data_IF_830918256611
#
_entry.id   IF_830918256611
#
_cell.length_a   1.000
_cell.length_b   1.000
_cell.length_c   1.000
_cell.angle_alpha   90.00
_cell.angle_beta   90.00
_cell.angle_gamma   90.00
#
_symmetry.space_group_name_H-M   'P 1'
#
loop_
_entity.id
_entity.type
_entity.pdbx_description
1 polymer ?
#
# COMPACT_ATOMS: atom_id res chain seq x y z
N UNK A 1 -11.37 -4.52 7.19
CA UNK A 1 -10.86 -3.76 8.32
C UNK A 1 -11.13 -2.30 7.83
N UNK A 2 -11.69 -1.27 8.32
CA UNK A 2 -11.21 -0.36 8.23
C UNK A 2 -10.13 0.33 8.53
N UNK A 3 -9.43 1.34 7.39
CA UNK A 3 -8.14 1.79 7.62
C UNK A 3 -8.22 3.16 7.21
N UNK A 4 -6.64 3.81 7.23
CA UNK A 4 -6.81 5.28 6.50
C UNK A 4 -5.50 5.20 5.58
N UNK A 5 -5.42 5.60 4.56
CA UNK A 5 -4.10 5.83 3.45
C UNK A 5 -3.60 7.39 3.40
N UNK A 6 -2.76 7.33 3.88
CA UNK A 6 -2.09 8.98 3.75
C UNK A 6 -1.13 9.45 3.25
N UNK A 7 -1.28 10.18 2.82
CA UNK A 7 0.11 10.59 1.49
C UNK A 7 1.97 10.57 3.22
N UNK A 8 2.79 10.39 2.27
CA UNK A 8 4.36 10.80 3.06
C UNK A 8 4.39 12.13 3.31
N UNK A 9 3.98 12.94 2.70
CA UNK A 9 3.41 14.27 3.21
C UNK A 9 2.67 14.98 3.58
N UNK A 10 1.70 14.18 3.71
CA UNK A 10 0.84 14.71 4.42
C UNK A 10 -0.93 15.03 3.45
N UNK A 11 -0.45 15.68 2.30
CA UNK A 11 -1.28 16.31 1.58
C UNK A 11 -2.49 15.75 1.01
N UNK A 12 -2.57 14.65 1.13
CA UNK A 12 -3.96 13.76 1.09
C UNK A 12 -4.75 12.77 2.13
N UNK A 13 -5.66 11.98 2.53
CA UNK A 13 -6.24 11.13 3.30
C UNK A 13 -7.12 10.53 2.59
N UNK A 14 -7.61 9.62 2.87
CA UNK A 14 -8.49 8.20 2.23
C UNK A 14 -8.85 7.16 2.99
N UNK A 15 -9.78 6.78 3.07
CA UNK A 15 -10.74 5.72 3.80
C UNK A 15 -10.39 4.26 2.76
N UNK A 16 -10.17 3.41 3.41
CA UNK A 16 -10.17 2.18 2.55
C UNK A 16 -9.96 1.40 3.55
N UNK A 17 -10.34 -0.07 3.38
CA UNK A 17 -10.65 -1.24 4.28
C UNK A 17 -9.52 -2.52 3.73
N UNK A 18 -8.90 -3.00 4.57
CA UNK A 18 -7.97 -4.07 4.24
C UNK A 18 -8.82 -5.61 4.17
N UNK A 19 -8.89 -5.61 3.11
CA UNK A 19 -9.56 -6.84 2.39
C UNK A 19 -8.61 -8.38 2.66
N UNK A 20 -7.19 -8.21 2.91
CA UNK A 20 -5.71 -9.66 3.21
C UNK A 20 -4.77 -8.36 3.37
N UNK A 21 -3.68 -9.61 4.28
CA UNK A 21 -2.90 -8.82 5.00
C UNK A 21 -1.63 -10.29 5.18
N UNK A 22 -0.42 -9.54 4.46
CA UNK A 22 0.08 -10.94 4.98
C UNK A 22 1.56 -10.04 5.66
N UNK A 23 2.73 -11.04 6.10
CA UNK A 23 3.97 -10.26 6.25
C UNK A 23 4.93 -9.28 5.63
N UNK A 24 4.39 -9.38 4.26
CA UNK A 24 5.29 -8.74 3.24
C UNK A 24 4.39 -6.93 2.48
N UNK A 25 2.58 -7.59 2.59
CA UNK A 25 1.96 -6.27 1.70
C UNK A 25 0.31 -6.63 2.20
N UNK A 26 -0.15 -5.96 2.18
CA UNK A 26 -1.66 -5.89 2.09
C UNK A 26 -2.90 -6.18 0.57
N UNK A 27 -3.77 -6.32 0.82
CA UNK A 27 -4.55 -5.93 -0.40
C UNK A 27 -5.94 -5.03 0.56
N UNK A 28 -6.17 -4.01 -0.76
CA UNK A 28 -6.93 -2.81 0.13
C UNK A 28 -8.25 -2.54 -0.98
N UNK A 29 -9.24 -2.35 -0.12
CA UNK A 29 -10.22 -1.97 -1.13
C UNK A 29 -10.72 -0.42 -0.81
N UNK A 30 -10.54 0.57 -1.74
CA UNK A 30 -10.95 2.24 -2.02
C UNK A 30 -12.09 2.15 -2.20
N UNK A 31 -12.90 3.07 -1.56
CA UNK A 31 -13.98 3.28 -1.62
C UNK A 31 -14.22 4.70 -2.58
N UNK A 32 -13.66 5.67 -3.23
CA UNK A 32 -13.46 6.83 -3.99
C UNK A 32 -11.81 6.56 -4.85
N UNK A 33 -11.83 7.60 -5.65
CA UNK A 33 -10.93 7.62 -6.73
C UNK A 33 -9.85 7.86 -5.98
N UNK A 34 -8.38 6.81 -6.45
CA UNK A 34 -7.23 7.06 -6.53
C UNK A 34 -6.84 7.87 -7.98
N UNK A 35 -7.23 8.38 -9.16
CA UNK A 35 -6.69 9.16 -9.59
C UNK A 35 -6.27 10.88 -9.37
N UNK A 36 -5.17 10.96 -9.87
CA UNK A 36 -4.39 12.29 -9.30
C UNK A 36 -3.76 12.34 -8.17
N UNK A 37 -3.93 11.26 -7.20
CA UNK A 37 -3.46 10.84 -5.82
C UNK A 37 -1.26 10.66 -6.90
N UNK A 38 -0.86 11.00 -5.52
CA UNK A 38 0.51 10.47 -5.97
C UNK A 38 0.70 9.12 -4.95
N UNK A 39 -0.12 8.25 -5.28
CA UNK A 39 0.14 6.74 -4.65
C UNK A 39 0.90 5.85 -5.00
N UNK A 40 2.02 6.52 -4.66
CA UNK A 40 3.42 5.46 -5.33
C UNK A 40 3.59 4.71 -3.81
N UNK A 41 4.02 5.89 -2.55
CA UNK A 41 4.48 5.51 -1.55
C UNK A 41 3.20 6.16 -0.38
N UNK A 42 2.77 5.80 0.46
CA UNK A 42 1.92 6.42 1.66
C UNK A 42 1.76 5.68 3.02
N UNK A 43 1.13 5.81 3.69
CA UNK A 43 1.29 5.50 5.04
C UNK A 43 -0.36 4.82 5.12
N UNK A 44 -0.04 3.12 5.24
CA UNK A 44 -1.43 2.71 5.70
C UNK A 44 -1.59 2.77 7.25
N UNK A 45 -2.68 3.89 8.13
CA UNK A 45 -3.19 3.50 9.65
C UNK A 45 -3.82 2.63 9.22
N UNK A 46 -3.79 2.17 10.56
CA UNK A 46 -4.62 0.45 10.56
C UNK A 46 -5.45 1.06 12.07
N UNK A 47 -5.39 2.20 12.72
CA UNK A 47 -5.99 2.89 14.10
C UNK A 47 -6.36 4.20 13.27
N UNK A 48 -7.60 4.45 13.66
CA UNK A 48 -7.59 6.41 14.17
C UNK A 48 -7.24 6.82 14.73
N UNK A 49 -6.70 6.22 15.89
CA UNK A 49 -5.62 7.30 16.57
C UNK A 49 -4.46 7.67 16.09
N UNK A 50 -3.96 6.61 14.89
CA UNK A 50 -2.61 6.85 14.71
C UNK A 50 -1.46 6.44 14.71
N UNK A 51 -1.25 6.14 15.85
CA UNK A 51 -0.08 5.16 15.87
C UNK A 51 0.27 3.93 15.79
N UNK A 52 -0.28 3.23 15.19
CA UNK A 52 -0.09 2.36 14.84
C UNK A 52 0.11 2.34 12.84
N UNK A 53 0.77 2.10 12.11
CA UNK A 53 1.00 2.27 10.30
C UNK A 53 2.29 1.84 9.92
N UNK A 54 1.97 1.68 8.81
CA UNK A 54 2.80 0.56 8.21
C UNK A 54 3.42 1.76 6.96
N UNK A 55 4.52 1.77 6.38
CA UNK A 55 4.85 2.56 4.95
C UNK A 55 4.38 1.71 4.02
N UNK A 56 4.10 1.96 2.98
CA UNK A 56 3.10 1.02 2.06
C UNK A 56 4.24 1.74 0.38
N UNK A 57 3.64 0.48 -0.38
CA UNK A 57 4.68 0.78 -1.63
C UNK A 57 3.28 0.46 -2.50
N UNK A 58 2.85 1.46 -3.60
CA UNK A 58 1.62 0.27 -4.77
C UNK A 58 2.50 -0.47 -5.23
N UNK A 59 2.11 -1.59 -5.34
CA UNK A 59 2.31 -2.87 -6.14
C UNK A 59 1.46 -3.14 -7.59
N UNK A 60 0.28 -2.81 -7.71
CA UNK A 60 -0.83 -2.98 -8.44
C UNK A 60 -2.16 -2.86 -7.97
N UNK A 61 -2.80 -2.26 -9.14
CA UNK A 61 -4.73 -1.60 -9.50
C UNK A 61 -5.04 -2.90 -10.03
N UNK A 62 -6.67 -2.89 -9.37
CA UNK A 62 -7.40 -3.45 -10.24
C UNK A 62 -8.76 -2.83 -9.84
N UNK A 63 -9.30 -2.15 -10.38
CA UNK A 63 -10.58 -1.25 -10.24
C UNK A 63 -10.34 -0.42 -8.49
N UNK A 64 -11.43 -0.88 -7.62
CA UNK A 64 -11.23 -0.20 -6.06
C UNK A 64 -9.94 -1.28 -5.62
N UNK A 65 -9.79 -2.26 -5.92
CA UNK A 65 -8.50 -3.25 -5.39
C UNK A 65 -7.26 -2.42 -5.65
N UNK A 66 -6.93 -2.14 -4.42
CA UNK A 66 -4.66 -2.09 -4.69
C UNK A 66 -4.23 -3.35 -3.85
N UNK A 67 -2.83 -3.81 -4.31
CA UNK A 67 -2.03 -4.28 -3.70
C UNK A 67 -0.70 -3.12 -3.03
N UNK A 68 -0.51 -3.48 -1.65
CA UNK A 68 1.11 -2.94 -1.56
C UNK A 68 1.61 -4.06 -0.74
N UNK A 69 3.26 -3.15 -0.72
CA UNK A 69 4.35 -3.66 -0.12
C UNK A 69 4.85 -3.26 0.88
N UNK A 70 4.61 -3.62 2.02
CA UNK A 70 5.38 -2.81 3.40
C UNK A 70 7.07 -2.64 2.97
N UNK A 71 7.36 -1.45 3.09
CA UNK A 71 8.35 -1.12 3.43
C UNK A 71 9.24 -1.05 4.68
N UNK A 72 10.14 -2.21 5.16
CA UNK A 72 10.71 -2.33 6.34
C UNK A 72 11.39 -1.02 6.50
N UNK A 73 11.52 -0.83 7.73
CA UNK A 73 13.08 -0.17 8.37
C UNK A 73 13.85 -0.34 8.63
N UNK A 74 14.87 -0.08 7.81
CA UNK A 74 16.17 -0.12 7.67
C UNK A 74 16.72 -1.92 7.81
N UNK A 75 17.00 -2.39 6.85
CA UNK A 75 18.09 -3.52 6.42
C UNK A 75 17.94 -3.71 4.24
N UNK A 76 19.20 -3.11 3.81
CA UNK A 76 19.03 -3.35 2.79
C UNK A 76 18.36 -3.69 1.30
N UNK A 77 17.94 -2.88 0.34
CA UNK A 77 16.51 -3.57 -0.19
C UNK A 77 16.66 -4.91 -0.77
N UNK A 78 16.26 -5.90 -0.53
CA UNK A 78 16.26 -7.07 -1.29
C UNK A 78 15.86 -7.27 -2.92
N UNK A 79 16.64 -6.80 -3.73
CA UNK A 79 16.03 -6.63 -4.83
C UNK A 79 14.93 -7.34 -5.69
N UNK A 80 14.15 -6.54 -6.32
CA UNK A 80 12.54 -7.13 -7.27
C UNK A 80 13.05 -8.38 -7.91
N UNK A 81 12.40 -9.71 -7.72
CA UNK A 81 12.47 -10.98 -7.99
C UNK A 81 11.55 -9.74 -9.66
N UNK A 82 12.90 -9.81 -10.48
CA UNK A 82 12.06 -9.16 -12.34
C UNK A 82 11.57 -10.86 -12.43
N UNK A 83 10.50 -11.39 -12.82
CA UNK A 83 9.91 -12.55 -12.80
C UNK A 83 10.15 -12.73 -14.63
N UNK A 84 11.46 -13.10 -15.19
CA UNK A 84 11.89 -13.10 -16.54
C UNK A 84 10.92 -14.32 -16.63
N UNK A 85 10.11 -14.21 -17.99
CA UNK A 85 9.29 -14.98 -18.38
C UNK A 85 10.05 -15.16 -20.05
N UNK A 86 11.19 -16.69 -19.69
CA UNK A 86 12.11 -16.88 -20.89
C UNK A 86 11.42 -18.57 -21.16
N UNK A 87 11.10 -18.76 -21.67
CA UNK A 87 11.04 -20.33 -22.24
C UNK A 87 10.16 -20.97 -22.19
N UNK A 88 9.46 -21.34 -23.61
CA UNK A 88 8.55 -22.30 -24.11
C UNK A 88 7.92 -22.35 -25.38
#
# INVERSE_FOLDING_TARGET
>A
MPAQMMAIDGTWRRECAIEDVSEEGAKLIVGSSIEGLQLKEFFLLLSTKGLAYRRCKLAWVNGDQIGVTFLRRGKKPAQPAAKNEQGG
#
